data_IF_149576778033
#
_entry.id   IF_149576778033
#
_cell.length_a   1.000
_cell.length_b   1.000
_cell.length_c   1.000
_cell.angle_alpha   90.00
_cell.angle_beta   90.00
_cell.angle_gamma   90.00
#
_symmetry.space_group_name_H-M   'P 1'
#
loop_
_entity.id
_entity.type
_entity.pdbx_description
1 polymer ?
#
# COMPACT_ATOMS: atom_id res chain seq x y z
N UNK A 1 7.55 -6.03 -7.84
CA UNK A 1 8.18 -6.02 -5.90
C UNK A 1 9.56 -6.25 -6.13
N UNK A 2 9.98 -5.25 -5.50
CA UNK A 2 11.61 -5.05 -5.88
C UNK A 2 12.35 -6.12 -4.19
N UNK A 3 11.54 -6.25 -3.26
CA UNK A 3 12.37 -7.60 -2.13
C UNK A 3 12.46 -8.85 -3.27
N UNK A 4 11.80 -9.26 -4.45
CA UNK A 4 12.01 -10.23 -5.18
C UNK A 4 13.78 -10.17 -5.98
N UNK A 5 14.20 -8.82 -5.72
CA UNK A 5 15.38 -8.30 -6.28
C UNK A 5 16.83 -8.94 -5.70
N UNK A 6 17.56 -9.94 -5.69
CA UNK A 6 18.83 -9.89 -4.73
C UNK A 6 19.71 -9.33 -4.13
N UNK A 7 20.16 -8.01 -4.41
CA UNK A 7 20.36 -6.69 -4.11
C UNK A 7 19.51 -5.46 -3.24
N UNK A 8 18.40 -5.87 -3.56
CA UNK A 8 17.60 -5.06 -3.06
C UNK A 8 17.91 -4.38 -1.65
N UNK A 9 17.90 -5.66 -0.90
CA UNK A 9 18.01 -4.63 0.36
C UNK A 9 19.16 -4.08 0.53
N UNK A 10 20.63 -4.71 -0.37
CA UNK A 10 21.77 -3.57 -0.09
C UNK A 10 21.96 -2.43 -0.47
N UNK A 11 20.78 -2.30 -1.86
CA UNK A 11 20.58 -1.20 -2.48
C UNK A 11 20.15 0.05 -1.43
N UNK A 12 18.86 -0.33 -0.57
CA UNK A 12 18.18 0.38 0.33
C UNK A 12 19.47 1.03 1.28
N UNK A 13 20.17 -0.03 1.94
CA UNK A 13 20.86 0.44 2.63
C UNK A 13 21.94 1.14 2.17
N UNK A 14 22.55 1.26 1.33
CA UNK A 14 23.43 2.11 0.62
C UNK A 14 22.81 3.46 0.76
N UNK A 15 21.64 3.27 0.12
CA UNK A 15 20.79 5.00 -0.26
C UNK A 15 20.59 5.74 1.21
N UNK A 16 20.15 4.59 2.31
CA UNK A 16 20.53 5.02 3.33
C UNK A 16 22.03 5.83 4.38
N UNK A 17 21.99 5.14 3.64
CA UNK A 17 23.90 5.33 4.41
C UNK A 17 24.46 6.74 3.45
N UNK A 18 24.20 7.13 2.71
CA UNK A 18 24.35 8.24 1.51
C UNK A 18 23.86 9.18 1.91
N UNK A 19 22.86 8.97 2.87
CA UNK A 19 21.72 10.35 3.46
C UNK A 19 20.49 10.37 2.37
N UNK A 20 19.92 9.40 1.37
CA UNK A 20 19.04 9.62 0.86
C UNK A 20 17.71 9.22 1.67
N UNK A 21 16.43 10.23 1.58
CA UNK A 21 15.34 10.07 1.88
C UNK A 21 14.81 8.33 1.41
N UNK A 22 14.67 7.37 1.53
CA UNK A 22 14.30 6.12 1.02
C UNK A 22 12.73 5.42 1.48
N UNK A 23 11.88 5.63 0.17
CA UNK A 23 11.07 4.66 0.16
C UNK A 23 10.81 3.31 -0.50
N UNK A 24 10.41 2.81 -0.27
CA UNK A 24 10.12 0.86 -0.38
C UNK A 24 8.68 0.47 -0.60
N UNK A 25 8.23 0.76 -2.11
CA UNK A 25 6.24 -0.10 -2.08
C UNK A 25 6.88 -1.35 -2.78
N UNK A 26 6.04 -2.07 -2.03
CA UNK A 26 6.12 -2.97 -1.49
C UNK A 26 4.79 -4.28 -1.61
N UNK A 27 4.46 -5.36 -2.25
CA UNK A 27 3.43 -5.53 -2.33
C UNK A 27 3.37 -6.77 -0.91
N UNK A 28 3.88 -6.62 -0.41
CA UNK A 28 3.92 -7.22 0.86
C UNK A 28 3.40 -8.62 1.16
N UNK A 29 3.89 -9.67 0.20
CA UNK A 29 3.98 -10.80 0.35
C UNK A 29 5.40 -11.57 0.51
N UNK A 30 6.41 -10.44 0.37
CA UNK A 30 7.58 -10.91 0.72
C UNK A 30 8.26 -10.05 2.46
N UNK A 31 9.00 -10.63 3.27
CA UNK A 31 9.20 -10.82 4.61
C UNK A 31 10.08 -8.99 4.77
N UNK A 32 9.08 -8.63 5.17
CA UNK A 32 9.79 -7.26 5.61
C UNK A 32 11.41 -6.87 6.65
N UNK A 33 11.27 -8.31 7.51
CA UNK A 33 12.17 -8.08 8.46
C UNK A 33 13.63 -7.89 8.42
N UNK A 34 14.31 -7.95 7.32
CA UNK A 34 15.52 -7.39 6.79
C UNK A 34 15.54 -6.07 5.87
N UNK A 35 14.71 -5.37 5.85
CA UNK A 35 14.18 -3.75 5.66
C UNK A 35 14.96 -3.10 6.61
N UNK A 36 16.06 -2.15 5.92
CA UNK A 36 16.67 -1.14 6.97
C UNK A 36 15.55 -0.21 7.34
N UNK A 37 15.43 -0.04 8.88
CA UNK A 37 14.34 0.65 9.90
C UNK A 37 14.31 2.49 9.25
N UNK A 38 15.47 3.01 8.52
CA UNK A 38 15.16 4.20 7.66
C UNK A 38 14.59 4.59 6.78
N UNK A 39 14.32 2.99 6.06
CA UNK A 39 13.30 3.21 5.11
C UNK A 39 11.93 3.15 5.34
N UNK A 40 11.45 4.05 4.42
CA UNK A 40 10.08 4.35 4.76
C UNK A 40 8.75 3.31 3.71
N UNK A 41 8.57 2.07 4.35
CA UNK A 41 7.93 1.41 3.52
C UNK A 41 6.19 1.61 3.67
N UNK A 42 6.07 1.45 2.46
CA UNK A 42 4.00 1.60 1.80
C UNK A 42 4.03 -0.21 1.06
N UNK A 43 3.21 -0.49 2.19
CA UNK A 43 3.38 -1.65 2.11
C UNK A 43 1.44 -2.09 1.56
N UNK A 44 1.42 -2.51 0.33
CA UNK A 44 -0.02 -2.70 -0.52
C UNK A 44 -0.29 -4.56 -0.21
N UNK A 45 -1.46 -3.73 0.64
CA UNK A 45 -2.25 -5.22 1.09
C UNK A 45 -3.23 -5.78 0.05
N UNK A 46 -3.15 -6.65 -0.46
CA UNK A 46 -3.99 -6.96 -1.42
C UNK A 46 -5.46 -7.68 -1.16
N UNK A 47 -6.18 -7.23 -1.72
CA UNK A 47 -7.96 -7.38 -2.06
C UNK A 47 -8.42 -8.51 -2.34
N UNK A 48 -9.43 -8.97 -2.26
CA UNK A 48 -9.86 -10.18 -3.11
C UNK A 48 -10.35 -9.75 -4.55
N UNK A 49 -10.93 -8.91 -4.56
CA UNK A 49 -10.48 -8.30 -6.48
C UNK A 49 -9.43 -8.02 -7.26
N UNK A 50 -8.31 -8.30 -6.44
CA UNK A 50 -6.85 -8.81 -6.83
C UNK A 50 -6.74 -9.73 -7.24
N UNK A 51 -7.13 -10.94 -6.58
CA UNK A 51 -6.55 -12.12 -6.92
C UNK A 51 -6.04 -13.08 -6.29
N UNK A 52 -4.82 -12.18 -5.20
CA UNK A 52 -3.10 -12.40 -4.51
C UNK A 52 -3.88 -11.92 -3.27
N UNK A 53 -5.25 -12.24 -2.38
CA UNK A 53 -5.16 -11.77 -1.08
C UNK A 53 -4.41 -12.91 -0.10
N UNK A 54 -4.52 -13.96 -0.70
CA UNK A 54 -3.57 -15.23 -0.02
C UNK A 54 -2.14 -15.15 -0.19
N UNK A 55 -1.52 -14.22 -0.79
CA UNK A 55 -0.55 -13.71 -0.44
C UNK A 55 0.06 -12.53 0.76
N UNK A 56 -0.89 -12.06 0.86
CA UNK A 56 -0.57 -10.98 2.42
C UNK A 56 -0.08 -11.90 3.46
N UNK A 57 0.95 -11.39 3.89
CA UNK A 57 1.82 -11.63 4.60
C UNK A 57 1.87 -11.01 5.45
N UNK A 58 1.00 -11.04 6.52
CA UNK A 58 -0.13 -10.54 7.96
C UNK A 58 1.58 -10.58 9.37
N UNK A 59 2.39 -11.54 8.83
CA UNK A 59 3.63 -11.08 9.81
C UNK A 59 4.31 -9.62 9.66
N UNK A 60 4.51 -9.02 8.44
CA UNK A 60 4.84 -8.04 8.10
C UNK A 60 4.48 -6.54 9.04
N UNK A 61 3.31 -6.46 9.48
CA UNK A 61 2.12 -5.77 10.26
C UNK A 61 3.71 -5.42 11.26
N UNK A 62 4.53 -6.63 12.24
CA UNK A 62 5.29 -6.12 13.28
C UNK A 62 6.60 -5.68 12.83
N UNK A 63 6.63 -5.39 11.08
CA UNK A 63 7.72 -4.47 11.18
C UNK A 63 7.00 -3.03 10.71
N UNK A 64 6.06 -2.76 10.43
CA UNK A 64 5.65 -1.35 10.25
C UNK A 64 5.98 -1.12 11.23
N UNK A 65 5.86 0.89 11.52
CA UNK A 65 5.92 2.34 11.99
C UNK A 65 5.54 3.28 11.78
N UNK A 66 4.96 4.76 12.92
CA UNK A 66 4.75 5.72 12.23
C UNK A 66 4.85 6.21 11.16
N UNK A 67 5.87 5.87 10.65
CA UNK A 67 6.28 6.62 9.31
C UNK A 67 6.43 5.78 8.06
N UNK A 68 5.64 4.34 8.27
CA UNK A 68 5.48 3.41 7.37
C UNK A 68 3.89 3.60 6.65
N UNK A 69 3.56 3.53 5.55
CA UNK A 69 2.20 3.17 4.63
C UNK A 69 1.62 2.29 4.75
N UNK A 70 0.28 1.48 4.99
CA UNK A 70 -0.42 0.83 4.43
C UNK A 70 -1.37 1.16 3.35
N UNK A 71 -1.11 0.39 2.28
CA UNK A 71 -2.51 0.71 0.78
C UNK A 71 -3.21 -0.23 0.53
N UNK A 72 -4.35 0.54 0.09
CA UNK A 72 -5.33 -1.12 -0.26
C UNK A 72 -5.69 -0.15 -1.69
N UNK A 73 -5.38 -0.95 -3.13
CA UNK A 73 -5.70 -0.82 -4.43
C UNK A 73 -7.36 -1.59 -4.30
N UNK A 74 -8.52 -0.98 -4.63
CA UNK A 74 -9.92 -1.34 -4.63
C UNK A 74 -9.92 -1.10 -5.90
N UNK A 75 -10.88 -1.99 -5.97
CA UNK A 75 -11.54 -2.56 -7.52
C UNK A 75 -13.18 -2.05 -7.24
N UNK A 76 -13.59 -2.27 -6.64
CA UNK A 76 -15.18 -2.06 -6.35
C UNK A 76 -15.87 -2.10 -4.76
N UNK A 77 -17.08 -2.25 -4.38
CA UNK A 77 -17.26 -1.95 -3.49
C UNK A 77 -17.16 -3.06 -2.27
N UNK A 78 -17.36 -4.33 -2.84
CA UNK A 78 -16.85 -5.81 -1.99
C UNK A 78 -15.02 -5.69 -1.43
N UNK A 79 -14.43 -5.17 -2.46
CA UNK A 79 -13.04 -4.50 -1.77
C UNK A 79 -13.19 -3.72 -0.78
N UNK A 80 -13.52 -2.72 -0.76
CA UNK A 80 -13.98 -1.63 0.11
C UNK A 80 -14.22 -1.91 1.48
N UNK A 81 -15.22 -2.76 1.06
CA UNK A 81 -15.71 -3.25 2.52
C UNK A 81 -14.74 -4.06 3.19
N UNK A 82 -14.43 -4.97 2.40
CA UNK A 82 -12.91 -6.21 3.47
C UNK A 82 -11.93 -4.89 3.80
N UNK A 83 -11.80 -3.98 3.25
CA UNK A 83 -10.83 -3.74 3.94
C UNK A 83 -10.78 -2.54 4.78
N UNK A 84 -12.08 -2.10 4.93
CA UNK A 84 -12.51 -1.70 6.10
C UNK A 84 -12.56 -2.41 7.18
N UNK A 85 -12.88 -3.92 7.10
CA UNK A 85 -13.42 -5.09 8.04
C UNK A 85 -11.55 -4.88 8.31
N UNK A 86 -10.76 -5.54 7.67
CA UNK A 86 -9.35 -6.16 7.80
C UNK A 86 -8.83 -4.86 8.80
N UNK A 87 -8.74 -3.41 8.29
CA UNK A 87 -8.45 -2.49 9.61
C UNK A 87 -9.26 -1.99 10.76
N UNK A 88 -10.38 -2.87 10.83
CA UNK A 88 -11.02 -2.80 12.03
C UNK A 88 -10.28 -3.84 12.90
N UNK A 89 -10.11 -5.30 11.89
CA UNK A 89 -9.82 -6.49 12.69
C UNK A 89 -8.40 -6.14 13.14
N UNK A 90 -7.70 -6.07 12.78
CA UNK A 90 -6.24 -6.11 12.92
C UNK A 90 -5.55 -4.27 12.80
N UNK A 91 -6.73 -3.33 13.58
CA UNK A 91 -6.32 -2.23 14.44
C UNK A 91 -5.10 -1.76 13.73
N UNK A 92 -5.09 -1.99 12.59
CA UNK A 92 -4.30 -1.11 11.28
C UNK A 92 -3.93 0.77 11.39
N UNK A 93 -4.68 1.51 11.74
CA UNK A 93 -4.93 2.78 12.26
C UNK A 93 -4.03 3.14 13.82
N UNK A 94 -3.67 1.96 14.15
CA UNK A 94 -2.77 2.24 15.33
C UNK A 94 -1.65 2.05 14.97
N UNK A 95 -1.20 1.24 13.91
CA UNK A 95 -0.21 1.13 13.19
C UNK A 95 0.29 2.47 12.70
N UNK A 96 0.02 2.59 11.28
CA UNK A 96 0.64 3.72 10.29
C UNK A 96 -0.23 4.77 9.45
N UNK A 97 -0.52 5.96 8.79
CA UNK A 97 -1.28 5.76 8.24
C UNK A 97 -2.04 4.83 6.99
N UNK A 98 -3.15 5.16 6.53
CA UNK A 98 -3.72 3.89 5.38
C UNK A 98 -3.70 4.63 4.52
N UNK A 99 -3.54 4.38 3.08
CA UNK A 99 -4.14 5.32 2.04
C UNK A 99 -5.19 3.62 1.19
N UNK A 100 -5.71 4.61 0.16
CA UNK A 100 -7.10 3.46 -0.51
C UNK A 100 -7.11 4.45 -1.71
N UNK A 101 -6.64 3.46 -2.84
CA UNK A 101 -6.71 3.95 -4.21
C UNK A 101 -7.52 2.97 -5.02
N UNK A 102 -8.70 3.54 -5.73
CA UNK A 102 -9.16 3.36 -6.93
C UNK A 102 -8.14 2.78 -8.15
N UNK A 103 -8.76 1.75 -8.52
CA UNK A 103 -8.49 1.04 -9.60
C UNK A 103 -8.72 1.74 -10.70
N UNK A 104 -7.80 2.32 -11.68
CA UNK A 104 -8.14 3.00 -12.77
C UNK A 104 -9.56 2.17 -13.68
N UNK A 105 -10.09 2.82 -13.80
CA UNK A 105 -11.04 2.45 -15.02
C UNK A 105 -12.36 1.36 -14.24
N UNK A 106 -11.68 0.88 -13.24
CA UNK A 106 -12.79 0.37 -12.39
C UNK A 106 -13.55 0.60 -11.40
N UNK A 107 -12.84 1.32 -10.13
CA UNK A 107 -14.17 2.25 -9.32
C UNK A 107 -13.51 3.71 -9.91
N UNK A 108 -14.78 4.28 -9.92
CA UNK A 108 -14.52 5.76 -10.07
C UNK A 108 -14.04 6.50 -8.79
N UNK A 109 -13.01 7.38 -8.92
CA UNK A 109 -12.42 8.35 -7.59
C UNK A 109 -13.68 8.71 -6.77
N UNK A 110 -14.35 9.39 -7.50
CA UNK A 110 -15.82 10.09 -6.94
C UNK A 110 -16.99 9.68 -5.51
N UNK A 111 -16.57 8.32 -6.68
CA UNK A 111 -17.44 6.85 -5.42
C UNK A 111 -16.77 6.29 -4.70
N UNK A 112 -15.32 6.20 -4.58
CA UNK A 112 -14.73 6.19 -3.70
C UNK A 112 -14.28 7.06 -2.17
N UNK A 113 -14.39 8.26 -2.47
CA UNK A 113 -14.55 9.32 -2.14
C UNK A 113 -15.60 9.66 -1.41
N UNK A 114 -16.96 9.50 -1.80
CA UNK A 114 -18.05 9.23 -0.92
C UNK A 114 -18.29 8.25 -0.34
N UNK A 115 -18.09 6.93 -0.84
CA UNK A 115 -17.77 6.38 0.80
C UNK A 115 -16.82 6.46 1.61
N UNK A 116 -15.72 7.45 1.55
CA UNK A 116 -14.99 7.39 2.56
C UNK A 116 -15.53 8.83 3.49
N UNK A 117 -15.82 9.31 2.58
CA UNK A 117 -16.58 10.56 3.53
C UNK A 117 -18.02 10.36 4.71
N UNK A 118 -18.85 9.04 3.41
CA UNK A 118 -20.27 8.75 4.28
C UNK A 118 -19.45 7.62 5.46
N UNK A 119 -18.79 7.18 5.78
CA UNK A 119 -18.48 6.28 6.78
C UNK A 119 -17.06 6.54 7.87
N UNK A 120 -16.66 8.03 7.33
CA UNK A 120 -15.72 9.04 8.50
C UNK A 120 -14.30 8.45 8.07
N UNK A 121 -14.36 7.37 7.74
CA UNK A 121 -13.14 6.31 8.05
C UNK A 121 -11.94 7.64 8.14
N UNK A 122 -10.89 7.23 8.90
CA UNK A 122 -9.69 8.12 8.92
C UNK A 122 -8.21 7.42 8.14
N UNK A 123 -9.04 7.85 6.83
CA UNK A 123 -8.18 7.02 5.81
C UNK A 123 -7.27 8.62 4.80
N UNK A 124 -6.28 8.02 4.64
CA UNK A 124 -6.21 9.34 3.05
C UNK A 124 -6.47 8.72 1.39
N UNK A 125 -7.03 9.37 0.59
CA UNK A 125 -7.13 8.75 -0.56
C UNK A 125 -6.05 8.94 -0.97
N UNK A 126 -5.55 8.39 -2.46
CA UNK A 126 -4.70 8.43 -3.49
C UNK A 126 -5.08 7.94 -5.02
N UNK A 127 -5.16 8.99 -5.80
CA UNK A 127 -5.45 8.30 -6.97
C UNK A 127 -3.88 8.14 -7.68
N UNK A 128 -3.98 7.24 -8.91
CA UNK A 128 -2.93 6.77 -9.86
C UNK A 128 -2.52 7.37 -10.92
N UNK A 129 -1.94 9.02 -10.90
CA UNK A 129 -2.06 10.52 -11.18
C UNK A 129 -1.09 9.89 -12.50
N UNK A 130 -0.28 9.01 -12.49
CA UNK A 130 0.31 8.44 -13.90
C UNK A 130 -1.09 8.10 -14.80
N UNK A 131 -1.57 7.08 -14.06
CA UNK A 131 -3.03 6.65 -14.88
C UNK A 131 -3.74 8.09 -15.67
N UNK A 132 -4.03 8.58 -14.47
CA UNK A 132 -4.75 10.13 -14.99
C UNK A 132 -4.10 11.24 -16.02
N UNK A 133 -3.13 11.31 -16.17
CA UNK A 133 -2.12 11.99 -16.84
C UNK A 133 -2.08 11.40 -18.19
N UNK A 134 -1.42 9.79 -18.55
CA UNK A 134 -1.22 9.50 -19.22
C UNK A 134 -1.63 8.24 -20.03
N UNK A 135 -2.90 7.83 -19.20
CA UNK A 135 -3.81 6.65 -19.46
C UNK A 135 -2.98 5.50 -19.08
N UNK A 136 -3.22 4.11 -19.95
CA UNK A 136 -2.45 2.55 -19.49
C UNK A 136 -0.99 2.65 -20.24
N UNK A 137 -0.20 3.77 -21.42
CA UNK A 137 0.49 3.48 -21.98
C UNK A 137 2.09 3.07 -20.90
N UNK A 138 2.57 1.83 -21.67
CA UNK A 138 3.64 1.45 -20.49
C UNK A 138 5.14 2.51 -20.48
N UNK A 139 5.32 2.21 -19.63
CA UNK A 139 6.81 3.12 -19.19
C UNK A 139 6.91 4.40 -18.95
N UNK A 140 5.34 5.01 -18.47
CA UNK A 140 5.48 6.43 -18.26
C UNK A 140 4.86 6.55 -16.25
#
# INVERSE_FOLDING_TARGET
EPLAQKSCLVLLKALCDAGYSVSLETSGALDLFKVDSRVCKVMDIKTPGSGEVDKNLWSNLNYLTRQDEIKFVLTDEADYQWACEIMQAKQLNALCPILFSPVYASLEPATLAAWILRDKLPVRMQIQMHKLLWGEGPGR
#
